data_IF_379634337591
#
_entry.id   IF_379634337591
#
_cell.length_a   1.000
_cell.length_b   1.000
_cell.length_c   1.000
_cell.angle_alpha   90.00
_cell.angle_beta   90.00
_cell.angle_gamma   90.00
#
_symmetry.space_group_name_H-M   'P 1'
#
loop_
_entity.id
_entity.type
_entity.pdbx_description
1 polymer ?
#
# COMPACT_ATOMS: atom_id res chain seq x y z
N UNK A 1 19.25 -17.06 -9.36
CA UNK A 1 17.78 -17.19 -9.88
C UNK A 1 16.68 -17.14 -9.34
N UNK A 2 16.30 -17.45 -8.37
CA UNK A 2 14.88 -17.00 -7.80
C UNK A 2 14.79 -15.89 -7.09
N UNK A 3 16.32 -15.12 -6.13
CA UNK A 3 16.12 -14.04 -5.58
C UNK A 3 15.40 -13.03 -6.43
N UNK A 4 16.75 -13.11 -7.99
CA UNK A 4 16.34 -12.54 -8.76
C UNK A 4 14.93 -11.76 -9.73
N UNK A 5 14.35 -12.93 -9.58
CA UNK A 5 12.96 -13.08 -9.96
C UNK A 5 12.03 -12.54 -9.09
N UNK A 6 12.29 -12.81 -7.97
CA UNK A 6 11.04 -12.32 -6.47
C UNK A 6 11.19 -10.46 -6.79
N UNK A 7 12.95 -10.26 -6.78
CA UNK A 7 13.02 -8.76 -6.71
C UNK A 7 12.16 -8.08 -8.24
N UNK A 8 12.54 -9.00 -9.32
CA UNK A 8 11.84 -7.99 -10.55
C UNK A 8 10.14 -8.21 -10.08
N UNK A 9 9.81 -9.07 -9.76
CA UNK A 9 8.31 -9.09 -9.43
C UNK A 9 7.60 -7.93 -8.60
N UNK A 10 8.11 -7.85 -7.25
CA UNK A 10 8.42 -6.66 -6.46
C UNK A 10 8.38 -5.45 -6.89
N UNK A 11 9.43 -5.36 -8.08
CA UNK A 11 8.78 -4.05 -9.06
C UNK A 11 7.80 -3.75 -9.86
N UNK A 12 7.45 -4.64 -10.68
CA UNK A 12 6.80 -5.17 -11.52
C UNK A 12 5.37 -4.61 -10.67
N UNK A 13 5.16 -5.16 -9.08
CA UNK A 13 4.02 -4.89 -8.40
C UNK A 13 3.79 -3.42 -7.78
N UNK A 14 5.32 -2.52 -7.51
CA UNK A 14 5.28 -1.38 -7.06
C UNK A 14 5.02 -0.12 -8.14
N UNK A 15 5.23 -0.65 -9.49
CA UNK A 15 5.26 0.15 -10.83
C UNK A 15 3.30 0.31 -10.56
N UNK A 16 3.34 -0.60 -10.60
CA UNK A 16 1.34 -1.25 -10.53
C UNK A 16 0.88 -0.05 -10.31
N UNK A 17 1.34 -0.47 -8.51
CA UNK A 17 0.50 0.49 -7.43
C UNK A 17 1.01 1.73 -7.50
N UNK A 18 2.17 2.34 -7.99
CA UNK A 18 2.53 3.66 -7.90
C UNK A 18 1.79 4.41 -9.24
N UNK A 19 1.42 3.80 -9.99
CA UNK A 19 0.84 3.73 -11.20
C UNK A 19 -1.09 4.30 -10.71
N UNK A 20 -1.68 3.07 -10.06
CA UNK A 20 -3.05 3.06 -9.85
C UNK A 20 -2.86 4.61 -8.64
N UNK A 21 -2.07 4.86 -7.95
CA UNK A 21 -2.04 6.27 -7.16
C UNK A 21 -2.10 7.49 -7.96
N UNK A 22 -1.11 7.38 -9.36
CA UNK A 22 -1.10 8.40 -9.88
C UNK A 22 -2.06 8.47 -10.80
N UNK A 23 -2.62 8.10 -11.11
CA UNK A 23 -3.74 7.68 -11.90
C UNK A 23 -5.43 8.12 -11.68
N UNK A 24 -5.44 7.78 -10.63
CA UNK A 24 -6.57 7.69 -10.01
C UNK A 24 -7.33 8.64 -8.41
N UNK A 25 -8.72 8.90 -8.91
CA UNK A 25 -9.31 10.05 -7.99
C UNK A 25 -10.43 9.17 -6.84
N UNK A 26 -10.47 7.76 -7.09
CA UNK A 26 -11.08 7.07 -6.88
C UNK A 26 -10.09 6.18 -5.64
N UNK A 27 -10.99 6.25 -4.06
CA UNK A 27 -10.60 5.95 -3.19
C UNK A 27 -9.78 4.36 -3.08
N UNK A 28 -11.10 3.74 -3.16
CA UNK A 28 -10.72 2.10 -3.55
C UNK A 28 -9.54 1.92 -4.51
N UNK A 29 -9.71 2.22 -5.27
CA UNK A 29 -8.39 2.61 -6.56
C UNK A 29 -7.09 2.42 -5.66
N UNK A 30 -7.32 4.35 -5.07
CA UNK A 30 -5.94 4.35 -4.06
C UNK A 30 -5.43 3.38 -3.16
N UNK A 31 -6.40 2.79 -2.30
CA UNK A 31 -6.35 1.99 -1.41
C UNK A 31 -5.96 0.89 -1.57
N UNK A 32 -6.33 -0.25 -2.80
CA UNK A 32 -5.86 -1.19 -3.31
C UNK A 32 -4.34 -0.76 -3.80
N UNK A 33 -4.05 0.36 -4.47
CA UNK A 33 -3.03 0.56 -4.87
C UNK A 33 -1.72 0.74 -4.00
N UNK A 34 -2.24 1.14 -2.78
CA UNK A 34 -1.46 1.37 -1.52
C UNK A 34 -1.14 0.15 -0.67
N UNK A 35 -2.08 -0.81 -1.02
CA UNK A 35 -1.80 -2.35 -0.35
C UNK A 35 -0.43 -3.21 -1.73
N UNK A 36 -0.83 -2.48 -2.88
CA UNK A 36 0.09 -3.41 -3.80
C UNK A 36 1.91 -2.67 -3.16
N UNK A 37 2.10 -1.81 -2.91
CA UNK A 37 2.94 -0.80 -2.41
C UNK A 37 3.51 -1.77 -1.35
N UNK A 38 2.71 -2.01 -0.59
CA UNK A 38 3.27 -2.83 0.41
C UNK A 38 3.92 -4.13 0.23
N UNK A 39 2.62 -4.68 -0.21
CA UNK A 39 3.30 -6.07 -0.88
C UNK A 39 4.03 -5.91 -1.47
N UNK A 40 4.73 -5.07 -2.51
CA UNK A 40 6.08 -5.08 -2.92
C UNK A 40 7.13 -4.67 -2.11
N UNK A 41 6.55 -4.05 -1.55
CA UNK A 41 8.14 -3.37 -0.44
C UNK A 41 8.17 -4.50 0.33
N UNK A 42 7.24 -5.70 1.15
CA UNK A 42 7.27 -6.92 2.03
C UNK A 42 7.84 -7.41 0.81
N UNK A 43 7.68 -7.82 -0.11
CA UNK A 43 8.64 -9.12 -1.14
C UNK A 43 9.94 -8.06 -1.42
N UNK A 44 10.20 -7.75 -1.82
CA UNK A 44 11.21 -6.88 -1.71
C UNK A 44 12.33 -7.00 -0.76
N UNK A 45 11.70 -6.71 0.59
CA UNK A 45 12.43 -6.47 1.96
C UNK A 45 12.88 -7.54 2.49
N UNK A 46 11.84 -8.39 2.18
CA UNK A 46 12.14 -9.96 2.69
C UNK A 46 12.85 -10.69 1.93
N UNK A 47 13.50 -10.77 0.59
CA UNK A 47 13.68 -11.40 -0.25
C UNK A 47 15.48 -10.76 -0.04
N UNK A 48 15.94 -9.59 0.25
CA UNK A 48 17.06 -8.97 0.77
C UNK A 48 17.24 -9.30 1.74
N UNK A 49 16.60 -9.31 2.93
CA UNK A 49 16.50 -9.57 4.17
C UNK A 49 16.92 -10.66 4.16
N UNK A 50 16.31 -11.73 3.91
CA UNK A 50 16.55 -13.01 4.00
C UNK A 50 17.74 -13.60 3.23
N UNK A 51 18.24 -12.50 2.45
CA UNK A 51 19.83 -12.75 1.84
C UNK A 51 21.13 -12.56 2.85
N UNK A 52 20.65 -11.68 3.31
CA UNK A 52 21.55 -11.76 4.36
C UNK A 52 21.30 -12.04 5.54
N UNK A 53 20.87 -12.94 6.07
CA UNK A 53 20.52 -13.64 7.42
C UNK A 53 20.19 -13.28 8.24
N UNK A 54 19.25 -11.69 7.65
CA UNK A 54 18.18 -11.09 8.90
C UNK A 54 16.69 -12.19 9.70
N UNK A 55 16.63 -11.12 9.85
CA UNK A 55 15.50 -12.44 11.33
C UNK A 55 13.68 -11.51 10.63
N UNK A 56 13.71 -12.72 9.38
CA UNK A 56 12.42 -12.40 9.05
C UNK A 56 11.41 -12.19 9.59
N UNK A 57 11.01 -13.21 10.69
CA UNK A 57 10.11 -13.10 11.66
C UNK A 57 9.55 -11.53 12.15
N UNK A 58 10.25 -11.00 12.40
CA UNK A 58 10.72 -9.33 13.45
C UNK A 58 10.58 -8.63 11.70
N UNK A 59 10.89 -9.06 11.37
CA UNK A 59 10.46 -8.14 9.63
C UNK A 59 9.52 -8.08 9.51
N UNK A 60 8.70 -9.44 9.30
CA UNK A 60 6.99 -9.88 8.89
C UNK A 60 6.06 -8.55 10.17
N UNK A 61 6.50 -9.05 10.85
CA UNK A 61 5.76 -8.40 12.46
C UNK A 61 5.62 -7.03 11.96
N UNK A 62 6.80 -6.12 11.60
CA UNK A 62 7.07 -5.37 11.88
C UNK A 62 6.08 -4.45 10.40
N UNK A 63 6.05 -5.18 9.52
CA UNK A 63 5.00 -4.84 8.29
C UNK A 63 3.63 -5.23 8.49
N UNK A 64 3.52 -5.92 9.06
CA UNK A 64 1.73 -6.71 9.61
C UNK A 64 1.56 -5.55 10.32
N UNK A 65 2.02 -5.13 11.28
CA UNK A 65 1.83 -3.86 12.88
C UNK A 65 1.25 -2.84 11.45
N UNK A 66 2.29 -2.10 10.71
CA UNK A 66 2.49 -0.49 9.75
C UNK A 66 0.78 -1.12 9.11
N UNK A 67 0.62 -2.40 8.29
CA UNK A 67 -0.36 -2.59 7.70
C UNK A 67 -1.67 -2.24 8.32
N UNK A 68 -1.92 -2.82 9.33
CA UNK A 68 -3.06 -3.07 10.11
C UNK A 68 -3.53 -1.73 10.78
N UNK A 69 -2.09 -0.63 11.17
CA UNK A 69 -2.83 0.60 11.34
C UNK A 69 -3.23 1.21 10.22
N UNK A 70 -2.58 1.01 9.07
CA UNK A 70 -3.18 1.36 8.00
C UNK A 70 -4.10 1.22 7.36
N UNK A 71 -4.98 0.19 7.85
CA UNK A 71 -6.52 -0.45 7.31
C UNK A 71 -7.43 0.24 8.23
N UNK A 72 -6.88 0.22 9.37
CA UNK A 72 -7.81 0.92 10.22
C UNK A 72 -8.21 2.25 9.97
N UNK A 73 -6.87 3.48 9.63
CA UNK A 73 -7.35 4.58 9.18
C UNK A 73 -7.92 4.68 7.96
N UNK A 74 -7.59 3.45 6.92
CA UNK A 74 -8.15 4.12 5.23
C UNK A 74 -9.73 3.62 5.96
N UNK A 75 -10.00 2.43 6.84
CA UNK A 75 -11.77 1.77 7.19
C UNK A 75 -12.67 3.70 7.49
N UNK A 76 -11.55 4.40 8.44
CA UNK A 76 -12.01 5.48 9.39
C UNK A 76 -11.88 6.43 8.07
N UNK A 77 -11.46 6.95 6.74
CA UNK A 77 -11.59 7.69 6.00
C UNK A 77 -12.65 7.14 5.15
N UNK A 78 -12.78 5.54 4.81
CA UNK A 78 -13.65 5.49 3.95
C UNK A 78 -15.37 6.08 4.95
N UNK A 79 -15.65 5.65 5.91
CA UNK A 79 -16.48 6.30 6.46
C UNK A 79 -16.88 7.55 6.44
N UNK A 80 -16.11 8.63 6.48
CA UNK A 80 -15.76 9.65 5.97
C UNK A 80 -16.33 10.50 5.32
N UNK A 81 -15.65 9.44 3.97
CA UNK A 81 -16.21 9.91 2.08
C UNK A 81 -17.73 9.60 2.33
N UNK A 82 -17.93 8.42 2.52
CA UNK A 82 -19.55 8.05 2.35
C UNK A 82 -20.33 8.70 3.39
N UNK A 83 -20.03 9.46 4.34
CA UNK A 83 -21.01 10.13 5.27
C UNK A 83 -20.55 11.86 4.78
N UNK A 84 -20.05 12.16 4.01
CA UNK A 84 -19.87 13.38 3.53
C UNK A 84 -20.58 13.78 2.37
N UNK A 85 -21.05 12.61 1.96
CA UNK A 85 -21.66 12.53 0.49
C UNK A 85 -20.84 12.59 -1.14
N UNK A 86 -19.57 12.88 -0.47
CA UNK A 86 -18.59 12.51 -1.64
C UNK A 86 -18.61 11.98 -2.44
N UNK A 87 -18.88 10.35 -1.92
CA UNK A 87 -18.11 9.17 -2.72
C UNK A 87 -17.43 9.05 -2.20
N UNK A 88 -16.59 8.55 -3.68
CA UNK A 88 -15.11 8.06 -3.21
C UNK A 88 -14.15 8.68 -3.76
N UNK A 89 -14.47 9.86 -4.06
CA UNK A 89 -13.59 10.84 -5.14
C UNK A 89 -13.04 11.79 -4.49
N UNK A 90 -11.83 11.37 -4.00
CA UNK A 90 -10.49 11.98 -2.86
C UNK A 90 -10.27 13.39 -3.27
N UNK A 91 -10.77 13.85 -4.73
CA UNK A 91 -10.44 15.52 -5.47
C UNK A 91 -11.18 16.52 -4.11
N UNK A 92 -12.10 15.70 -3.89
CA UNK A 92 -13.60 16.84 -3.20
C UNK A 92 -13.02 16.78 -1.99
N UNK A 93 -11.75 15.99 -0.75
CA UNK A 93 -11.36 16.52 -0.03
C UNK A 93 -11.12 18.01 0.61
N UNK A 94 -10.24 18.44 -0.71
CA UNK A 94 -9.37 19.47 -0.76
C UNK A 94 -10.33 20.86 -0.41
N UNK A 95 -11.88 20.70 -1.16
CA UNK A 95 -13.00 22.00 -0.29
C UNK A 95 -12.96 22.00 0.64
N UNK A 96 -13.00 21.13 1.86
CA UNK A 96 -12.79 21.59 3.30
C UNK A 96 -12.00 21.99 4.01
N UNK A 97 -10.74 22.10 2.93
CA UNK A 97 -9.37 22.37 3.75
C UNK A 97 -9.21 24.11 3.62
N UNK A 98 -10.09 24.66 2.47
CA UNK A 98 -10.10 25.92 1.81
C UNK A 98 -10.99 25.94 2.35
#
# INVERSE_FOLDING_TARGET
MIILYMIIVGFAILAAGISGIATSKNFLVIMFSIELIIIAASLIGLTLYSSYGGDIILLLISIWSIASVELIAAIALYRYLVKSGNGLDVSKLSKYKG
#
